data_IF_689341763163
#
_entry.id   IF_689341763163
#
_cell.length_a   1.000
_cell.length_b   1.000
_cell.length_c   1.000
_cell.angle_alpha   90.00
_cell.angle_beta   90.00
_cell.angle_gamma   90.00
#
_symmetry.space_group_name_H-M   'P 1'
#
loop_
_entity.id
_entity.type
_entity.pdbx_description
1 polymer ?
#
# COMPACT_ATOMS: atom_id res chain seq x y z
N UNK A 1 27.62 -6.91 72.05
CA UNK A 1 26.80 -7.36 70.74
C UNK A 1 25.81 -6.66 69.93
N UNK A 2 26.41 -6.03 69.07
CA UNK A 2 25.33 -5.00 68.43
C UNK A 2 25.97 -4.77 67.22
N UNK A 3 26.90 -5.83 66.13
CA UNK A 3 26.93 -5.04 65.00
C UNK A 3 26.56 -6.19 63.81
N UNK A 4 25.36 -6.59 64.16
CA UNK A 4 24.77 -7.82 62.92
C UNK A 4 23.40 -7.09 62.43
N UNK A 5 22.53 -5.92 62.65
CA UNK A 5 21.71 -5.51 62.13
C UNK A 5 21.37 -4.82 60.58
N UNK A 6 22.72 -4.15 60.69
CA UNK A 6 22.64 -3.32 59.88
C UNK A 6 22.82 -3.61 58.27
N UNK A 7 23.54 -4.33 57.97
CA UNK A 7 23.45 -5.20 56.57
C UNK A 7 22.35 -5.89 55.88
N UNK A 8 21.53 -6.33 56.32
CA UNK A 8 19.96 -6.67 56.09
C UNK A 8 19.39 -5.47 55.35
N UNK A 9 19.03 -4.57 56.36
CA UNK A 9 18.77 -3.14 55.64
C UNK A 9 18.90 -2.62 54.44
N UNK A 10 20.60 -2.45 53.96
CA UNK A 10 21.31 -1.88 53.27
C UNK A 10 21.15 -2.98 52.06
N UNK A 11 20.43 -3.94 52.10
CA UNK A 11 20.35 -4.85 50.83
C UNK A 11 19.14 -5.09 50.35
N UNK A 12 18.04 -4.80 51.26
CA UNK A 12 16.83 -4.72 51.03
C UNK A 12 16.29 -3.59 50.03
N UNK A 13 17.49 -2.07 50.70
CA UNK A 13 16.74 -0.94 50.05
C UNK A 13 17.57 -0.95 48.97
N UNK A 14 18.41 -1.62 48.65
CA UNK A 14 19.13 -2.03 47.44
C UNK A 14 18.17 -2.93 46.09
N UNK A 15 17.92 -3.96 46.69
CA UNK A 15 16.73 -4.57 45.94
C UNK A 15 15.69 -3.31 45.44
N UNK A 16 14.92 -2.89 46.40
CA UNK A 16 13.87 -1.73 46.32
C UNK A 16 14.39 -0.68 45.02
N UNK A 17 15.56 -0.03 45.26
CA UNK A 17 15.78 0.97 44.55
C UNK A 17 15.86 0.16 42.76
N UNK A 18 16.55 -0.90 42.94
CA UNK A 18 17.11 -2.00 41.88
C UNK A 18 15.64 -2.14 41.15
N UNK A 19 14.57 -2.51 41.51
CA UNK A 19 13.24 -2.63 41.28
C UNK A 19 12.65 -1.91 40.68
N UNK A 20 12.71 -0.59 41.52
CA UNK A 20 11.98 0.80 41.36
C UNK A 20 13.18 1.48 40.02
N UNK A 21 13.78 1.31 39.86
CA UNK A 21 14.36 1.62 38.15
C UNK A 21 14.25 0.74 37.30
N UNK A 22 13.88 -0.64 37.28
CA UNK A 22 13.74 -1.43 36.72
C UNK A 22 12.67 -1.17 35.88
N UNK A 23 11.48 -0.63 36.83
CA UNK A 23 10.22 -0.29 36.14
C UNK A 23 9.90 1.05 35.71
N UNK A 24 10.77 2.08 36.03
CA UNK A 24 11.14 3.37 35.39
C UNK A 24 11.54 3.14 33.69
N UNK A 25 12.36 2.43 33.75
CA UNK A 25 12.52 1.57 31.89
C UNK A 25 11.47 1.20 31.36
N UNK A 26 10.75 0.32 31.93
CA UNK A 26 9.40 -0.18 31.41
C UNK A 26 8.16 0.98 31.45
N UNK A 27 7.99 2.08 31.83
CA UNK A 27 7.56 3.20 31.42
C UNK A 27 7.79 3.95 30.66
N UNK A 28 9.55 4.50 30.09
CA UNK A 28 9.60 5.35 29.23
C UNK A 28 9.55 4.15 27.81
N UNK A 29 9.65 3.08 27.73
CA UNK A 29 9.75 2.28 26.84
C UNK A 29 8.27 2.29 26.08
N UNK A 30 7.21 2.27 26.94
CA UNK A 30 5.65 2.38 26.53
C UNK A 30 5.33 3.55 26.12
N UNK A 31 5.88 4.65 26.47
CA UNK A 31 5.31 5.93 26.04
C UNK A 31 6.02 6.41 24.62
N UNK A 32 7.73 5.54 24.66
CA UNK A 32 8.21 6.00 23.52
C UNK A 32 7.42 5.12 22.07
N UNK A 33 7.04 4.00 22.58
CA UNK A 33 5.66 2.67 21.71
C UNK A 33 4.50 4.42 21.08
N UNK A 34 4.15 4.68 22.16
CA UNK A 34 3.31 4.92 21.67
C UNK A 34 2.80 6.29 20.80
N UNK A 35 4.34 6.88 21.22
CA UNK A 35 4.71 8.45 20.23
C UNK A 35 5.45 8.31 18.95
N UNK A 36 5.73 6.21 18.58
CA UNK A 36 6.48 6.03 17.28
C UNK A 36 4.97 5.32 16.26
N UNK A 37 4.35 4.99 17.25
CA UNK A 37 2.94 4.99 16.84
C UNK A 37 1.84 6.24 15.98
N UNK A 38 1.54 7.00 16.76
CA UNK A 38 1.11 8.07 16.67
C UNK A 38 1.98 9.14 15.11
N UNK A 39 3.31 9.20 15.25
CA UNK A 39 4.23 9.32 13.92
C UNK A 39 3.88 8.76 12.61
N UNK A 40 3.85 7.16 12.81
CA UNK A 40 3.45 6.31 11.65
C UNK A 40 1.84 7.02 11.14
N UNK A 41 0.86 6.87 12.04
CA UNK A 41 -0.74 7.03 11.67
C UNK A 41 -0.78 8.56 11.54
N UNK A 42 0.42 9.71 11.52
CA UNK A 42 0.28 11.01 10.80
C UNK A 42 0.69 10.99 9.20
N UNK A 43 1.88 9.54 9.26
CA UNK A 43 2.47 9.24 7.82
C UNK A 43 1.60 9.15 7.42
N UNK A 44 0.87 8.25 7.42
CA UNK A 44 -0.20 7.17 6.64
C UNK A 44 -1.35 8.40 6.25
N UNK A 45 -1.78 9.40 6.96
CA UNK A 45 -2.99 10.11 6.77
C UNK A 45 -1.96 11.01 5.43
N UNK A 46 -0.74 11.38 5.81
CA UNK A 46 -0.30 11.88 4.79
C UNK A 46 -0.22 11.49 3.18
N UNK A 47 -0.18 9.86 3.07
CA UNK A 47 0.12 9.33 2.01
C UNK A 47 1.60 8.57 2.22
N UNK A 48 2.54 8.84 3.20
CA UNK A 48 3.76 8.51 3.36
C UNK A 48 3.90 7.30 3.93
N UNK A 49 3.65 6.12 3.00
CA UNK A 49 3.46 4.25 3.62
C UNK A 49 5.12 4.24 4.32
N UNK A 50 6.65 5.08 3.62
CA UNK A 50 7.48 4.71 4.14
C UNK A 50 7.66 5.00 5.25
N UNK A 51 7.42 6.17 5.62
CA UNK A 51 7.92 6.80 7.00
C UNK A 51 7.07 5.93 8.32
N UNK A 52 5.54 5.98 7.41
CA UNK A 52 4.55 5.05 8.61
C UNK A 52 5.02 3.62 9.13
N UNK A 53 5.38 2.64 7.61
CA UNK A 53 5.79 2.12 7.89
C UNK A 53 6.89 2.05 8.92
N UNK A 54 8.15 2.38 8.76
CA UNK A 54 9.54 2.75 9.75
C UNK A 54 9.12 3.28 11.32
N UNK A 55 7.93 3.88 11.46
CA UNK A 55 7.60 4.57 12.82
C UNK A 55 6.57 3.40 13.49
N UNK A 56 5.51 2.22 12.68
CA UNK A 56 5.72 1.32 12.92
C UNK A 56 5.94 0.35 13.72
N UNK A 57 7.48 -0.29 12.71
CA UNK A 57 8.23 -0.95 12.91
C UNK A 57 9.50 -0.48 14.69
N UNK A 58 9.51 0.97 14.30
CA UNK A 58 9.80 1.28 15.72
C UNK A 58 9.12 1.33 16.95
N UNK A 59 7.76 1.19 16.64
CA UNK A 59 6.75 1.59 17.51
C UNK A 59 6.73 0.01 18.13
N UNK A 60 6.68 -1.35 17.70
CA UNK A 60 6.79 -2.59 17.51
C UNK A 60 7.93 -2.86 18.50
N UNK A 61 9.18 -2.36 18.25
CA UNK A 61 10.64 -2.53 18.88
C UNK A 61 10.47 -2.12 20.34
N UNK A 62 10.00 -0.85 20.88
CA UNK A 62 9.52 -0.41 21.53
C UNK A 62 8.68 -0.73 22.34
N UNK A 63 7.60 -1.60 22.01
CA UNK A 63 6.42 -2.46 22.84
C UNK A 63 7.16 -3.76 23.46
N UNK A 64 8.28 -4.11 23.70
CA UNK A 64 8.90 -5.11 24.52
C UNK A 64 8.48 -6.49 24.20
N UNK A 65 7.21 -6.92 22.92
CA UNK A 65 7.13 -8.03 22.59
C UNK A 65 6.23 -8.65 23.48
N UNK A 66 5.59 -7.52 24.10
CA UNK A 66 4.60 -8.23 24.82
C UNK A 66 2.80 -8.21 24.28
N UNK A 67 1.86 -9.21 24.12
CA UNK A 67 1.05 -9.63 23.46
C UNK A 67 0.00 -8.60 23.81
N UNK A 68 -0.13 -7.16 23.47
CA UNK A 68 -0.70 -5.67 24.28
C UNK A 68 -1.95 -5.67 23.32
N UNK A 69 -3.43 -4.49 23.77
CA UNK A 69 -4.14 -3.65 23.36
C UNK A 69 -3.05 -2.84 21.80
N UNK A 70 -2.37 -2.02 22.71
CA UNK A 70 -1.17 -1.66 21.97
C UNK A 70 -0.22 -1.85 20.45
N UNK A 71 0.46 -3.27 21.04
CA UNK A 71 1.31 -3.97 20.21
C UNK A 71 -0.23 -4.62 18.61
N UNK A 72 -1.29 -4.72 19.29
CA UNK A 72 -1.86 -5.14 18.17
C UNK A 72 -2.41 -3.94 17.45
N UNK A 73 -3.04 -2.76 17.77
CA UNK A 73 -3.26 -1.93 17.37
C UNK A 73 -2.00 -1.33 16.47
N UNK A 74 -0.79 -1.69 16.61
CA UNK A 74 0.42 -0.96 15.86
C UNK A 74 0.34 -2.02 14.52
N UNK A 75 0.47 -3.23 14.53
CA UNK A 75 -0.01 -4.46 13.84
C UNK A 75 -0.90 -4.15 12.89
N UNK A 76 -2.26 -3.72 13.01
CA UNK A 76 -2.89 -3.55 12.05
C UNK A 76 -2.71 -1.99 11.28
N UNK A 77 -1.89 -1.41 11.74
CA UNK A 77 -2.12 0.09 11.06
C UNK A 77 0.00 -0.27 10.19
N UNK A 78 0.19 -0.89 10.76
CA UNK A 78 1.80 -1.48 9.88
C UNK A 78 0.97 -2.53 8.76
N UNK A 79 0.36 -3.13 8.56
CA UNK A 79 -0.12 -3.47 7.60
C UNK A 79 -1.05 -2.88 6.39
N UNK A 80 -1.75 -1.85 7.18
CA UNK A 80 -2.15 -0.98 5.76
C UNK A 80 -1.05 0.10 5.51
N UNK A 81 0.06 0.15 6.16
CA UNK A 81 1.15 0.88 5.41
C UNK A 81 1.76 0.17 4.62
N UNK A 82 1.93 -1.35 5.16
CA UNK A 82 2.53 -2.17 3.61
C UNK A 82 1.61 -2.36 2.35
N UNK A 83 0.16 -2.69 2.81
CA UNK A 83 -0.78 -2.04 1.61
C UNK A 83 -0.58 -0.63 0.55
N UNK A 84 -0.32 0.22 1.44
CA UNK A 84 -0.09 1.87 1.09
C UNK A 84 1.16 1.68 0.15
N UNK A 85 2.40 0.67 0.66
CA UNK A 85 3.52 0.93 -0.25
C UNK A 85 3.08 -0.55 -1.22
N UNK A 86 2.07 -1.11 -1.38
CA UNK A 86 2.14 -2.36 -2.85
C UNK A 86 3.07 -3.51 -2.27
N UNK A 87 3.75 -3.81 -1.09
CA UNK A 87 4.27 -4.81 -0.11
C UNK A 87 2.84 -5.87 0.01
N UNK A 88 2.11 -5.88 -0.76
CA UNK A 88 1.06 -7.03 -0.69
C UNK A 88 1.81 -8.65 0.32
N UNK A 89 3.08 -9.22 -0.06
CA UNK A 89 3.40 -10.43 0.61
C UNK A 89 3.79 -10.15 1.72
N UNK A 90 4.48 -8.85 1.87
CA UNK A 90 4.49 -8.76 3.80
C UNK A 90 3.04 -8.06 4.47
N UNK A 91 2.34 -7.33 3.52
CA UNK A 91 0.73 -7.53 4.31
C UNK A 91 0.07 -8.65 4.54
N UNK A 92 0.52 -9.35 3.78
CA UNK A 92 -0.26 -11.11 4.16
C UNK A 92 0.25 -11.75 5.27
N UNK A 93 1.86 -11.54 5.21
CA UNK A 93 2.55 -12.59 6.36
C UNK A 93 2.27 -11.06 7.61
N UNK A 94 2.25 -9.97 7.91
CA UNK A 94 1.86 -9.09 8.52
C UNK A 94 0.11 -9.59 9.59
N UNK A 95 -0.45 -9.99 8.17
CA UNK A 95 -2.10 -10.36 8.86
C UNK A 95 -2.32 -11.82 9.18
N UNK A 96 -1.71 -12.39 8.79
CA UNK A 96 -1.35 -13.81 9.54
C UNK A 96 -0.72 -13.93 10.94
N UNK A 97 0.36 -13.15 10.92
CA UNK A 97 0.86 -12.92 12.59
C UNK A 97 0.20 -12.25 13.44
N UNK A 98 -0.97 -11.12 12.63
CA UNK A 98 -1.84 -10.53 13.82
C UNK A 98 -2.68 -11.74 14.31
N UNK A 99 -3.87 -12.25 13.35
CA UNK A 99 -4.81 -13.42 13.43
C UNK A 99 -4.01 -14.20 14.51
N UNK A 100 -2.45 -14.49 14.43
CA UNK A 100 -1.72 -16.14 15.60
C UNK A 100 -2.11 -15.22 16.59
N UNK A 101 -1.53 -13.95 16.79
CA UNK A 101 -1.68 -13.46 18.48
C UNK A 101 -2.87 -12.73 18.98
N UNK A 102 -4.07 -12.36 17.83
CA UNK A 102 -5.05 -11.43 18.25
C UNK A 102 -5.98 -12.60 18.51
N UNK A 103 -6.13 -13.77 18.09
CA UNK A 103 -7.06 -14.45 17.71
C UNK A 103 -8.43 -13.97 16.93
N UNK A 104 -8.19 -13.11 16.35
CA UNK A 104 -9.32 -12.28 15.90
C UNK A 104 -8.83 -12.32 14.10
N UNK A 105 -9.76 -11.83 13.55
CA UNK A 105 -9.76 -11.17 12.01
C UNK A 105 -9.56 -10.18 11.78
N UNK A 106 -9.14 -9.51 10.80
CA UNK A 106 -9.40 -8.30 10.35
C UNK A 106 -9.96 -8.26 8.19
N UNK A 107 -11.14 -8.48 8.31
CA UNK A 107 -11.78 -8.83 7.07
C UNK A 107 -11.75 -7.56 6.45
N UNK A 108 -11.87 -5.97 6.58
CA UNK A 108 -11.38 -5.08 5.55
C UNK A 108 -9.62 -4.94 5.12
N UNK A 109 -8.93 -5.39 5.94
CA UNK A 109 -7.68 -5.70 5.50
C UNK A 109 -7.43 -6.60 4.75
N UNK A 110 -8.47 -7.85 4.79
CA UNK A 110 -8.17 -9.07 4.19
C UNK A 110 -8.52 -8.68 2.28
N UNK A 111 -9.88 -8.13 2.87
CA UNK A 111 -10.79 -7.78 1.48
C UNK A 111 -9.47 -6.94 0.60
N UNK A 112 -8.75 -5.99 1.43
CA UNK A 112 -7.72 -4.65 0.72
C UNK A 112 -6.86 -5.50 0.33
N UNK A 113 -6.25 -6.50 0.89
CA UNK A 113 -4.79 -6.83 0.61
C UNK A 113 -5.03 -8.28 -0.48
N UNK A 114 -6.61 -8.69 -0.73
CA UNK A 114 -7.23 -9.67 -1.69
C UNK A 114 -7.39 -8.44 -2.94
N UNK A 115 -7.50 -7.13 -2.90
CA UNK A 115 -7.79 -6.45 -3.75
C UNK A 115 -6.57 -6.03 -4.46
N UNK A 116 -5.53 -5.77 -3.88
CA UNK A 116 -4.44 -5.12 -4.23
C UNK A 116 -3.38 -6.38 -5.11
N UNK A 117 -3.49 -7.68 -4.64
CA UNK A 117 -3.21 -8.55 -5.18
C UNK A 117 -3.71 -9.20 -6.62
N UNK A 118 -5.12 -8.91 -6.65
CA UNK A 118 -5.52 -8.86 -8.26
C UNK A 118 -5.07 -7.43 -9.37
N UNK A 119 -5.12 -6.37 -8.48
CA UNK A 119 -4.09 -5.67 -9.24
C UNK A 119 -2.88 -6.01 -9.92
N UNK A 120 -2.01 -6.41 -8.92
CA UNK A 120 -0.78 -6.45 -9.04
C UNK A 120 -0.47 -8.14 -10.15
N UNK A 121 -2.18 -8.92 -10.39
CA UNK A 121 -1.89 -10.04 -10.98
C UNK A 121 -1.93 -9.20 -12.43
N UNK A 122 -2.83 -8.42 -12.61
CA UNK A 122 -3.15 -7.44 -13.74
C UNK A 122 -2.21 -7.07 -14.24
N UNK A 123 -1.53 -5.89 -13.78
CA UNK A 123 -0.38 -5.34 -14.46
C UNK A 123 0.81 -6.22 -14.62
N UNK A 124 1.45 -7.68 -13.85
CA UNK A 124 1.44 -8.41 -14.53
C UNK A 124 1.29 -9.64 -15.71
N UNK A 125 0.00 -9.57 -16.23
CA UNK A 125 -0.73 -10.06 -17.01
C UNK A 125 -0.40 -9.27 -18.29
N UNK A 126 -0.68 -7.95 -17.98
CA UNK A 126 -0.34 -6.95 -19.05
C UNK A 126 1.23 -6.70 -19.69
N UNK A 127 2.35 -7.02 -18.39
CA UNK A 127 3.63 -7.24 -18.68
C UNK A 127 4.10 -8.10 -19.54
N UNK A 128 3.22 -9.16 -19.18
CA UNK A 128 3.40 -10.42 -19.88
C UNK A 128 2.78 -10.90 -21.47
N UNK A 129 1.90 -9.73 -22.09
CA UNK A 129 1.27 -9.53 -22.96
C UNK A 129 -0.11 -10.21 -23.11
N UNK A 130 -0.18 -11.17 -21.87
CA UNK A 130 -1.48 -11.90 -21.94
C UNK A 130 -2.92 -11.60 -21.66
N UNK A 131 -3.29 -10.69 -22.39
CA UNK A 131 -4.80 -9.55 -22.69
C UNK A 131 -5.92 -10.28 -22.77
N UNK A 132 -6.00 -11.38 -23.05
CA UNK A 132 -7.63 -12.26 -22.64
C UNK A 132 -7.81 -12.37 -20.87
N UNK A 133 -6.55 -12.66 -20.16
CA UNK A 133 -6.12 -12.80 -18.47
C UNK A 133 -6.29 -11.47 -18.06
N UNK A 134 -5.57 -10.35 -18.65
CA UNK A 134 -5.94 -8.86 -18.13
C UNK A 134 -7.18 -8.78 -18.39
N UNK A 135 -7.95 -8.87 -19.53
CA UNK A 135 -8.99 -8.32 -19.39
C UNK A 135 -10.11 -8.96 -18.75
N UNK A 136 -9.88 -10.18 -18.23
CA UNK A 136 -11.04 -11.28 -17.10
C UNK A 136 -10.57 -10.18 -15.82
N UNK A 137 -9.45 -10.00 -15.59
CA UNK A 137 -8.96 -9.02 -14.36
C UNK A 137 -9.77 -7.64 -13.95
N UNK A 138 -9.56 -7.31 -15.30
CA UNK A 138 -10.17 -5.85 -15.00
C UNK A 138 -11.61 -5.56 -14.97
N UNK A 139 -11.94 -6.73 -15.44
CA UNK A 139 -14.04 -6.87 -14.84
C UNK A 139 -13.89 -7.47 -13.78
N UNK A 140 -12.95 -8.13 -13.00
CA UNK A 140 -12.78 -8.80 -11.20
C UNK A 140 -12.49 -7.72 -11.10
N UNK A 141 -11.87 -6.70 -10.83
CA UNK A 141 -11.28 -6.00 -10.12
C UNK A 141 -12.33 -4.58 -9.75
N UNK A 142 -13.32 -4.26 -11.42
CA UNK A 142 -14.28 -3.90 -11.52
C UNK A 142 -15.55 -4.21 -10.75
N UNK A 143 -16.28 -5.36 -10.74
CA UNK A 143 -16.97 -6.05 -9.95
C UNK A 143 -16.70 -5.58 -8.35
N UNK A 144 -15.62 -5.88 -7.74
CA UNK A 144 -15.36 -5.36 -6.74
C UNK A 144 -15.32 -3.85 -5.96
N UNK A 145 -15.31 -3.27 -7.14
CA UNK A 145 -15.56 -1.64 -6.54
C UNK A 145 -14.02 -1.13 -6.50
N UNK A 146 -13.75 -1.63 -7.02
CA UNK A 146 -11.59 -1.05 -7.25
C UNK A 146 -11.42 -0.31 -8.31
N UNK A 147 -12.35 0.03 -8.84
CA UNK A 147 -11.88 0.91 -10.35
C UNK A 147 -11.53 2.03 -9.60
N UNK A 148 -11.40 2.75 -8.83
CA UNK A 148 -11.10 3.93 -8.17
C UNK A 148 -9.50 3.70 -7.77
N UNK A 149 -9.16 2.67 -7.85
CA UNK A 149 -7.59 2.56 -7.59
C UNK A 149 -6.77 3.14 -8.40
N UNK A 150 -5.31 3.76 -7.99
CA UNK A 150 -4.57 4.07 -8.46
C UNK A 150 -3.64 3.14 -9.47
N UNK A 151 -3.48 2.07 -9.27
CA UNK A 151 -2.70 1.50 -10.32
C UNK A 151 -3.38 0.82 -10.67
N UNK A 152 -4.93 0.40 -10.81
CA UNK A 152 -6.26 -0.16 -11.56
C UNK A 152 -6.07 0.89 -12.43
N UNK A 153 -6.56 2.12 -12.53
CA UNK A 153 -6.31 3.28 -13.27
C UNK A 153 -5.32 3.74 -14.72
N UNK A 154 -4.32 3.16 -13.76
CA UNK A 154 -3.00 2.74 -14.83
C UNK A 154 -2.79 1.75 -15.94
N UNK A 155 -3.32 1.09 -15.04
CA UNK A 155 -3.27 -0.80 -15.47
C UNK A 155 -4.28 -0.69 -16.87
N UNK A 156 -5.89 -0.22 -16.64
CA UNK A 156 -6.72 -0.01 -17.79
C UNK A 156 -6.38 0.61 -18.59
N UNK A 157 -5.47 1.96 -18.63
CA UNK A 157 -4.85 3.30 -19.73
C UNK A 157 -3.91 2.08 -20.32
N UNK A 158 -3.19 0.83 -19.62
CA UNK A 158 -2.19 0.19 -20.77
C UNK A 158 -2.59 -0.79 -21.13
N UNK A 159 -4.30 -1.46 -21.03
CA UNK A 159 -4.29 -2.83 -21.34
C UNK A 159 -5.14 -2.10 -22.82
N UNK A 160 -5.91 -0.64 -22.63
CA UNK A 160 -6.44 0.26 -23.62
C UNK A 160 -5.36 0.13 -25.26
N UNK A 161 -4.50 0.47 -24.30
CA UNK A 161 -3.51 1.06 -25.32
C UNK A 161 -2.66 -0.36 -25.95
N UNK A 162 -2.26 -1.21 -25.25
CA UNK A 162 -1.94 -2.87 -25.95
C UNK A 162 -3.38 -3.29 -27.04
N UNK A 163 -4.32 -2.60 -26.82
CA UNK A 163 -5.39 -3.60 -27.80
C UNK A 163 -5.81 -2.72 -28.64
N UNK A 164 -4.85 -1.73 -29.13
CA UNK A 164 -4.76 -0.19 -30.17
C UNK A 164 -6.32 0.26 -30.17
N UNK A 165 -6.93 0.78 -28.53
CA UNK A 165 -7.87 2.05 -28.44
C UNK A 165 -7.36 2.50 -28.41
N UNK A 166 -6.49 3.51 -29.19
CA UNK A 166 -5.56 4.57 -28.98
C UNK A 166 -5.97 5.76 -28.28
N UNK A 167 -7.37 6.36 -28.77
CA UNK A 167 -8.11 7.07 -28.30
C UNK A 167 -8.68 7.21 -27.29
N UNK A 168 -9.05 6.11 -26.96
CA UNK A 168 -9.81 5.75 -25.38
C UNK A 168 -8.57 5.66 -23.98
N UNK A 169 -7.04 4.92 -24.75
CA UNK A 169 -5.96 5.08 -23.81
C UNK A 169 -5.13 6.33 -23.43
N UNK A 170 -6.03 7.46 -24.79
CA UNK A 170 -5.30 8.89 -24.03
C UNK A 170 -6.03 9.51 -23.84
N UNK A 171 -7.35 9.35 -23.54
CA UNK A 171 -8.22 9.90 -22.50
C UNK A 171 -8.17 9.30 -21.32
N UNK A 172 -7.89 8.00 -20.86
CA UNK A 172 -7.70 7.58 -20.03
C UNK A 172 -6.09 7.63 -19.22
N UNK A 173 -5.34 7.94 -20.14
CA UNK A 173 -4.33 8.46 -19.43
C UNK A 173 -4.12 10.10 -19.24
N UNK A 174 -4.57 10.71 -20.01
CA UNK A 174 -5.08 11.98 -19.69
C UNK A 174 -5.75 12.52 -18.47
N UNK A 175 -6.99 11.29 -17.59
CA UNK A 175 -7.35 12.06 -17.33
C UNK A 175 -6.50 11.33 -15.55
N UNK A 176 -5.79 10.38 -15.86
CA UNK A 176 -5.25 9.84 -14.46
C UNK A 176 -4.33 10.88 -14.42
N UNK A 177 -3.64 11.55 -15.27
CA UNK A 177 -2.75 12.37 -14.76
C UNK A 177 -3.06 13.67 -14.53
N UNK A 178 -4.05 14.36 -14.32
CA UNK A 178 -4.83 15.23 -14.20
C UNK A 178 -5.10 14.72 -12.87
N UNK A 179 -5.12 13.37 -12.28
CA UNK A 179 -5.30 12.97 -10.67
C UNK A 179 -3.88 12.91 -10.28
N UNK A 180 -3.34 12.62 -10.79
CA UNK A 180 -1.65 11.86 -10.47
C UNK A 180 -0.74 12.83 -11.07
N UNK A 181 -0.60 14.12 -10.69
CA UNK A 181 0.11 14.97 -11.91
C UNK A 181 1.66 15.05 -11.32
N UNK A 182 2.36 13.81 -10.65
CA UNK A 182 3.54 14.10 -10.07
C UNK A 182 4.01 12.34 -11.31
N UNK A 183 3.14 11.40 -11.43
CA UNK A 183 3.34 10.47 -12.41
C UNK A 183 4.22 10.68 -13.68
N UNK A 184 5.34 10.43 -13.57
CA UNK A 184 6.20 10.78 -15.16
C UNK A 184 6.72 9.36 -15.86
N UNK A 185 5.51 8.54 -15.20
CA UNK A 185 5.86 7.38 -16.59
C UNK A 185 4.31 8.14 -16.89
N UNK A 186 3.68 7.70 -15.96
CA UNK A 186 1.79 7.92 -16.95
C UNK A 186 1.92 9.42 -18.09
N UNK A 187 3.02 10.23 -17.53
CA UNK A 187 2.78 11.39 -18.61
C UNK A 187 3.85 10.98 -20.08
N UNK A 188 4.85 10.47 -19.67
CA UNK A 188 5.33 9.92 -20.88
C UNK A 188 4.68 8.90 -21.91
N UNK A 189 3.39 8.18 -21.12
CA UNK A 189 2.81 7.40 -21.91
C UNK A 189 1.50 8.58 -22.83
N UNK A 190 1.05 9.32 -22.06
CA UNK A 190 0.54 9.86 -22.87
C UNK A 190 0.74 10.64 -23.79
N UNK A 191 2.02 11.87 -23.58
CA UNK A 191 2.61 11.79 -24.46
C UNK A 191 2.98 10.99 -25.86
N UNK A 192 3.74 9.90 -25.63
CA UNK A 192 3.56 9.27 -26.80
C UNK A 192 2.29 8.63 -27.44
N UNK A 193 1.01 8.95 -26.89
CA UNK A 193 -0.49 8.95 -27.43
C UNK A 193 -0.85 10.00 -27.74
N UNK A 194 -0.12 11.02 -27.54
CA UNK A 194 -0.58 12.04 -28.37
C UNK A 194 0.29 11.82 -29.89
N UNK A 195 1.41 11.68 -29.87
CA UNK A 195 2.15 12.21 -31.37
C UNK A 195 1.55 10.74 -32.22
N UNK A 196 1.31 9.66 -31.78
CA UNK A 196 0.52 8.55 -32.30
C UNK A 196 -0.50 8.69 -32.90
N UNK A 197 -1.53 9.66 -32.24
CA UNK A 197 -3.00 9.93 -32.88
C UNK A 197 -2.67 11.38 -33.65
N UNK A 198 -1.48 12.03 -33.61
CA UNK A 198 -1.49 13.01 -34.76
C UNK A 198 -1.05 12.69 -35.85
N UNK A 199 -0.11 11.21 -36.06
CA UNK A 199 0.69 10.88 -36.93
C UNK A 199 -0.72 10.08 -37.76
N UNK A 200 -1.63 9.65 -37.11
CA UNK A 200 -2.73 8.84 -37.41
C UNK A 200 -3.59 9.87 -38.40
N UNK A 201 -3.56 11.14 -37.72
CA UNK A 201 -4.59 12.32 -38.44
C UNK A 201 -4.07 12.22 -39.79
N UNK A 202 -2.73 12.76 -39.51
CA UNK A 202 -1.62 13.48 -40.70
C UNK A 202 -1.52 12.07 -41.83
N UNK A 203 -2.15 10.49 -41.28
CA UNK A 203 -1.83 9.65 -42.83
C UNK A 203 -2.63 8.89 -42.54
N UNK A 204 -3.87 8.99 -43.66
CA UNK A 204 -5.01 7.78 -43.60
C UNK A 204 -4.72 6.49 -43.86
N UNK A 205 -3.35 6.23 -44.28
CA UNK A 205 -2.74 5.12 -45.02
C UNK A 205 -2.47 4.59 -43.55
N UNK A 206 -1.90 5.01 -42.56
CA UNK A 206 -1.57 4.58 -40.97
C UNK A 206 -3.18 4.28 -40.76
N UNK A 207 -3.96 5.03 -40.16
CA UNK A 207 -5.69 4.62 -40.06
C UNK A 207 -6.09 3.07 -40.61
N UNK A 208 -6.00 3.00 -41.87
CA UNK A 208 -6.15 1.56 -42.22
C UNK A 208 -5.18 0.72 -41.61
N UNK A 209 -4.70 0.94 -41.92
CA UNK A 209 -2.52 -0.07 -41.53
C UNK A 209 -3.36 -0.90 -40.44
N UNK A 210 -3.68 0.27 -39.08
CA UNK A 210 -3.75 0.52 -37.38
C UNK A 210 -5.16 -0.21 -37.39
N UNK A 211 -6.19 -0.92 -38.37
CA UNK A 211 -7.28 -1.27 -37.88
C UNK A 211 -8.29 -0.16 -37.70
N UNK A 212 -8.07 0.99 -37.32
CA UNK A 212 -8.99 1.93 -37.03
C UNK A 212 -9.93 2.50 -38.17
N UNK A 213 -11.04 1.32 -38.28
CA UNK A 213 -12.34 1.87 -38.89
C UNK A 213 -12.85 2.95 -38.24
N UNK A 214 -13.11 4.22 -39.14
CA UNK A 214 -14.08 5.03 -38.55
C UNK A 214 -15.69 4.63 -38.21
N UNK A 215 -16.08 4.68 -37.00
CA UNK A 215 -17.57 4.30 -36.92
C UNK A 215 -18.01 4.71 -37.57
N UNK A 216 -19.42 4.37 -38.38
CA UNK A 216 -20.53 5.30 -39.49
C UNK A 216 -21.19 5.94 -38.78
N UNK A 217 -20.98 6.71 -37.46
CA UNK A 217 -22.22 7.45 -36.70
C UNK A 217 -22.12 8.72 -36.66
N UNK A 218 -20.67 9.56 -37.31
CA UNK A 218 -20.42 10.92 -37.70
C UNK A 218 -20.75 11.38 -38.94
N UNK A 219 -21.88 10.58 -39.86
CA UNK A 219 -22.41 11.83 -40.75
C UNK A 219 -23.80 11.83 -40.43
N UNK A 220 -24.29 12.58 -39.42
CA UNK A 220 -26.10 13.48 -39.63
C UNK A 220 -25.39 14.91 -39.24
#
# INVERSE_FOLDING_TARGET
MQKRKNKKGKSLSFFLLLFLLLSLSLFACKNKAKEYRLLGIEALERGDGKAALENFNLALEKSNGQVSALQMDILAYKIEAEILLGNISDAEASLENYKALAKKDLPLLEERIAGKKLIQELSLALNEDKLEEAKTLLSEIKEKGLEEDREYLFAEAVYLEKTAKWQEAYEAFKQYCARYPGDEDAKRELGFLKNRMEALEKNPLLKEKAGITESPEEKE
#
